data_IF_898990064087
#
_entry.id   IF_898990064087
#
_cell.length_a   1.000
_cell.length_b   1.000
_cell.length_c   1.000
_cell.angle_alpha   90.00
_cell.angle_beta   90.00
_cell.angle_gamma   90.00
#
_symmetry.space_group_name_H-M   'P 1'
#
loop_
_entity.id
_entity.type
_entity.pdbx_description
1 polymer ?
#
# COMPACT_ATOMS: atom_id res chain seq x y z
N UNK A 1 5.94 -6.45 14.05
CA UNK A 1 5.26 -7.03 13.95
C UNK A 1 5.66 -7.98 12.93
N UNK A 2 5.22 -9.20 12.49
CA UNK A 2 5.87 -9.97 11.84
C UNK A 2 4.36 -11.16 11.15
N UNK A 3 4.59 -10.63 10.28
CA UNK A 3 3.35 -11.40 8.89
C UNK A 3 3.70 -12.69 8.18
N UNK A 4 2.92 -13.53 7.81
CA UNK A 4 3.38 -14.78 6.84
C UNK A 4 2.06 -14.87 6.11
N UNK A 5 2.48 -14.94 5.13
CA UNK A 5 1.07 -14.75 3.83
C UNK A 5 1.63 -15.52 2.58
N UNK A 6 0.77 -15.87 1.47
CA UNK A 6 0.89 -16.24 0.29
C UNK A 6 0.80 -15.48 -0.98
N UNK A 7 2.22 -14.89 -1.73
CA UNK A 7 2.21 -14.29 -2.66
C UNK A 7 1.06 -15.02 -3.83
N UNK A 8 0.20 -13.92 -4.40
CA UNK A 8 -0.88 -13.83 -5.19
C UNK A 8 -0.42 -13.15 -6.72
N UNK A 9 -0.91 -12.89 -7.64
CA UNK A 9 -1.24 -12.29 -9.11
C UNK A 9 -2.73 -11.73 -8.24
N UNK A 10 -2.47 -10.38 -9.12
CA UNK A 10 -4.29 -9.39 -8.97
C UNK A 10 -4.12 -9.02 -10.67
N UNK A 11 -5.23 -8.02 -10.51
CA UNK A 11 -5.40 -7.44 -12.12
C UNK A 11 -4.68 -6.25 -12.86
N UNK A 12 -3.19 -6.19 -11.97
CA UNK A 12 -1.98 -5.48 -12.56
C UNK A 12 -3.16 -3.89 -12.15
N UNK A 13 -3.85 -3.48 -11.71
CA UNK A 13 -4.16 -1.88 -11.77
C UNK A 13 -3.47 -1.20 -10.61
N UNK A 14 -2.46 -1.47 -9.86
CA UNK A 14 -2.11 -1.23 -9.36
C UNK A 14 -0.66 -0.27 -10.11
N UNK A 15 -0.36 -0.99 -11.06
CA UNK A 15 0.76 -0.16 -12.10
C UNK A 15 0.34 0.73 -12.53
N UNK A 16 -0.82 1.18 -13.03
CA UNK A 16 -1.56 2.25 -13.62
C UNK A 16 -1.36 3.62 -12.38
N UNK A 17 -1.69 2.99 -11.15
CA UNK A 17 -1.81 4.10 -10.36
C UNK A 17 0.16 4.77 -9.78
N UNK A 18 0.56 3.46 -9.22
CA UNK A 18 1.98 3.53 -9.25
C UNK A 18 2.71 4.24 -10.44
N UNK A 19 2.42 4.38 -11.50
CA UNK A 19 2.84 5.54 -12.66
C UNK A 19 2.25 6.98 -12.66
N UNK A 20 1.30 7.18 -11.51
CA UNK A 20 0.63 8.50 -12.23
C UNK A 20 1.75 9.35 -10.45
N UNK A 21 1.94 10.77 -11.27
CA UNK A 21 2.92 11.53 -10.72
C UNK A 21 2.09 11.81 -9.36
N UNK A 22 1.01 12.10 -8.83
CA UNK A 22 0.52 12.41 -7.56
C UNK A 22 0.94 11.25 -6.83
N UNK A 23 1.08 9.86 -6.95
CA UNK A 23 1.20 9.17 -5.76
C UNK A 23 2.91 8.67 -5.76
N UNK A 24 3.59 8.64 -7.34
CA UNK A 24 5.02 8.83 -7.13
C UNK A 24 5.73 10.16 -6.12
N UNK A 25 5.29 11.27 -6.26
CA UNK A 25 5.90 12.26 -5.29
C UNK A 25 5.37 11.97 -3.96
N UNK A 26 4.36 11.46 -3.73
CA UNK A 26 3.52 10.61 -1.97
C UNK A 26 5.16 10.07 -1.68
N UNK A 27 5.33 9.26 -2.56
CA UNK A 27 5.98 7.80 -2.57
C UNK A 27 7.95 8.39 -2.03
N UNK A 28 8.06 9.28 -2.96
CA UNK A 28 9.31 10.14 -3.22
C UNK A 28 9.48 10.68 -1.61
N UNK A 29 8.35 11.87 -1.32
CA UNK A 29 8.65 12.62 -0.03
C UNK A 29 8.27 12.23 0.92
N UNK A 30 7.74 11.11 1.30
CA UNK A 30 6.99 10.45 2.34
C UNK A 30 8.42 8.78 2.54
N UNK A 31 8.31 8.36 1.80
CA UNK A 31 9.46 7.07 1.79
C UNK A 31 10.24 7.01 1.82
N UNK A 32 10.77 7.97 0.74
CA UNK A 32 12.60 8.67 0.32
C UNK A 32 12.70 8.12 -1.00
N UNK A 33 11.42 6.99 -1.50
CA UNK A 33 12.12 6.59 -2.82
C UNK A 33 11.13 6.52 -4.41
N UNK A 34 11.11 6.25 -5.45
CA UNK A 34 10.18 6.07 -6.54
C UNK A 34 9.89 4.33 -6.66
N UNK A 35 8.54 4.36 -6.46
CA UNK A 35 8.44 2.97 -6.12
C UNK A 35 8.08 2.19 -7.51
N UNK A 36 8.21 1.05 -7.45
CA UNK A 36 8.10 0.05 -8.71
C UNK A 36 6.90 0.43 -9.09
N UNK A 37 6.25 0.61 -10.60
CA UNK A 37 4.93 0.62 -10.66
C UNK A 37 4.38 -0.89 -11.03
N UNK A 38 3.95 -1.26 -9.53
CA UNK A 38 2.82 -2.34 -9.38
C UNK A 38 3.10 -2.47 -8.04
N UNK A 39 2.17 -3.92 -7.19
CA UNK A 39 2.18 -4.21 -5.71
C UNK A 39 2.65 -5.48 -6.16
N UNK A 40 3.27 -6.17 -4.75
CA UNK A 40 3.28 -7.03 -4.32
C UNK A 40 2.03 -7.23 -3.69
N UNK A 41 1.45 -8.33 -3.89
CA UNK A 41 0.31 -9.05 -3.20
C UNK A 41 0.29 -10.00 -2.57
N UNK A 42 0.04 -10.20 -1.40
CA UNK A 42 -0.10 -11.06 0.10
C UNK A 42 -1.40 -11.28 0.71
N UNK A 43 -1.91 -12.72 0.10
CA UNK A 43 -2.74 -13.05 0.68
C UNK A 43 -2.23 -13.30 2.35
N UNK A 44 -2.58 -12.92 3.33
CA UNK A 44 -2.91 -13.29 5.46
C UNK A 44 -3.55 -13.71 5.46
N UNK A 45 -3.55 -14.59 6.57
CA UNK A 45 -4.36 -15.69 7.08
C UNK A 45 -4.86 -15.22 7.86
N UNK A 46 -6.59 -15.30 8.47
CA UNK A 46 -7.47 -14.79 9.11
C UNK A 46 -6.72 -14.45 10.48
N UNK A 47 -5.95 -15.51 11.08
CA UNK A 47 -5.60 -15.15 12.42
C UNK A 47 -4.95 -14.26 12.49
N UNK A 48 -4.55 -13.06 11.74
CA UNK A 48 -3.80 -11.91 11.77
C UNK A 48 -4.17 -10.73 11.74
N UNK A 49 -5.70 -10.60 11.79
CA UNK A 49 -6.55 -9.70 11.05
C UNK A 49 -6.68 -8.75 12.09
N UNK A 50 -6.81 -8.94 13.32
CA UNK A 50 -6.84 -8.36 14.56
C UNK A 50 -5.78 -7.46 14.34
N UNK A 51 -4.51 -8.41 14.40
CA UNK A 51 -3.24 -7.12 14.39
C UNK A 51 -3.52 -6.30 13.21
N UNK A 52 -3.88 -6.54 11.84
CA UNK A 52 -3.72 -5.59 10.89
C UNK A 52 -4.63 -4.68 10.89
N UNK A 53 -5.95 -5.10 11.25
CA UNK A 53 -6.75 -3.72 12.07
C UNK A 53 -6.46 -2.52 12.84
N UNK A 54 -5.72 -3.09 14.32
CA UNK A 54 -4.49 -2.36 14.99
C UNK A 54 -4.22 -1.12 14.42
N UNK A 55 -3.52 -2.16 13.34
CA UNK A 55 -2.21 -1.19 12.69
C UNK A 55 -3.35 0.27 11.75
N UNK A 56 -4.27 -0.69 11.42
CA UNK A 56 -4.96 0.65 9.84
C UNK A 56 -5.62 1.68 11.03
N UNK A 57 -6.29 1.31 11.72
CA UNK A 57 -6.91 2.42 13.27
C UNK A 57 -6.39 3.36 13.94
N UNK A 58 -4.99 2.91 13.94
CA UNK A 58 -4.18 3.39 15.26
C UNK A 58 -2.92 4.33 14.10
N UNK A 59 -2.87 4.21 12.39
CA UNK A 59 -2.13 4.99 11.45
C UNK A 59 -2.62 6.10 11.61
N UNK A 60 -1.30 7.15 12.13
CA UNK A 60 -2.02 9.01 12.15
C UNK A 60 -1.54 9.41 11.14
N UNK A 61 -0.81 8.69 10.08
CA UNK A 61 0.05 9.12 9.08
C UNK A 61 -0.49 9.09 7.62
N UNK A 62 -1.99 9.53 7.68
CA UNK A 62 -3.23 9.19 6.52
C UNK A 62 -2.84 10.00 5.50
N UNK A 63 -1.96 9.90 4.14
CA UNK A 63 -1.83 10.87 3.44
C UNK A 63 -3.53 10.92 2.81
N UNK A 64 -3.84 11.97 2.68
CA UNK A 64 -5.65 12.43 1.99
C UNK A 64 -4.87 13.30 0.46
N UNK A 65 -5.47 12.25 -0.83
CA UNK A 65 -5.96 12.93 -1.71
C UNK A 65 -6.41 14.30 -2.22
N UNK A 66 -5.66 15.21 -2.50
CA UNK A 66 -6.06 16.51 -3.25
C UNK A 66 -7.42 16.30 -4.70
N UNK A 67 -8.27 16.97 -4.24
CA UNK A 67 -10.01 16.88 -5.31
C UNK A 67 -9.52 16.61 -6.59
N UNK A 68 -9.56 15.49 -6.91
CA UNK A 68 -9.38 14.59 -8.45
C UNK A 68 -8.63 13.41 -8.37
N UNK A 69 -8.30 12.98 -7.40
CA UNK A 69 -7.26 12.06 -6.89
C UNK A 69 -8.23 10.73 -6.15
#
# INVERSE_FOLDING_TARGET
MKLRGEVTTGLGKAAFFLSQDFYVNNFIKNCGFKPYPGTLNIVVPENHLEQINEIKDNCNDIIKPDEGF
#
